data_IF_361866102792
#
_entry.id   IF_361866102792
#
_cell.length_a   1.000
_cell.length_b   1.000
_cell.length_c   1.000
_cell.angle_alpha   90.00
_cell.angle_beta   90.00
_cell.angle_gamma   90.00
#
_symmetry.space_group_name_H-M   'P 1'
#
loop_
_entity.id
_entity.type
_entity.pdbx_description
1 polymer ?
#
# COMPACT_ATOMS: atom_id res chain seq x y z
N UNK A 1 12.53 12.36 -2.19
CA UNK A 1 12.01 10.73 -2.33
C UNK A 1 12.51 9.94 -2.06
N UNK A 2 11.44 9.12 -1.77
CA UNK A 2 11.54 7.56 -0.93
C UNK A 2 11.06 6.95 -2.16
N UNK A 3 12.41 5.70 -2.70
CA UNK A 3 12.01 5.22 -3.41
C UNK A 3 11.46 3.69 -3.21
N UNK A 4 11.15 3.60 -2.50
CA UNK A 4 9.89 3.00 -2.24
C UNK A 4 8.49 3.00 -2.04
N UNK A 5 8.09 4.63 -1.33
CA UNK A 5 7.06 4.62 -1.67
C UNK A 5 6.54 4.65 -3.57
N UNK A 6 7.36 5.43 -4.03
CA UNK A 6 7.11 5.80 -5.61
C UNK A 6 6.91 4.28 -6.41
N UNK A 7 7.95 3.65 -6.03
CA UNK A 7 7.63 2.06 -6.69
C UNK A 7 5.71 1.40 -6.16
N UNK A 8 5.63 1.67 -5.03
CA UNK A 8 4.44 1.07 -4.27
C UNK A 8 3.09 1.94 -5.15
N UNK A 9 3.45 2.67 -5.04
CA UNK A 9 2.24 3.90 -6.34
C UNK A 9 2.28 3.73 -7.60
N UNK A 10 3.43 3.38 -8.59
CA UNK A 10 3.11 3.07 -9.29
C UNK A 10 2.96 1.37 -9.75
N UNK A 11 2.96 0.30 -9.17
CA UNK A 11 2.43 -1.15 -9.22
C UNK A 11 1.10 -1.06 -8.19
N UNK A 12 0.24 -0.27 -7.78
CA UNK A 12 -1.29 0.29 -7.80
C UNK A 12 -1.49 0.89 -8.82
N UNK A 13 -1.07 2.06 -9.80
CA UNK A 13 -1.48 2.01 -10.89
C UNK A 13 -1.42 1.62 -12.42
N UNK A 14 -0.52 0.46 -12.12
CA UNK A 14 -0.56 -0.96 -12.79
C UNK A 14 -1.28 -1.54 -12.63
N UNK A 15 -2.48 -1.01 -11.92
CA UNK A 15 -3.43 -2.59 -11.39
C UNK A 15 -2.72 -3.96 -11.11
N UNK A 16 -1.47 -3.74 -10.34
CA UNK A 16 -1.32 -4.89 -9.60
C UNK A 16 -1.54 -5.36 -7.99
N UNK A 17 -1.99 -4.11 -7.64
CA UNK A 17 -2.58 -4.03 -6.15
C UNK A 17 -4.12 -5.08 -6.10
N UNK A 18 -4.12 -6.15 -5.27
CA UNK A 18 -5.25 -7.08 -5.20
C UNK A 18 -5.86 -6.60 -4.23
N UNK A 19 -5.24 -6.41 -2.88
CA UNK A 19 -5.97 -5.80 -1.52
C UNK A 19 -5.50 -5.44 -0.65
N UNK A 20 -5.67 -4.63 0.51
CA UNK A 20 -4.82 -4.30 1.56
C UNK A 20 -5.41 -4.72 2.89
N UNK A 21 -4.98 -4.77 3.43
CA UNK A 21 -5.10 -5.66 5.35
C UNK A 21 -4.39 -4.58 6.17
N UNK A 22 -5.55 -4.30 7.49
CA UNK A 22 -4.53 -3.59 8.64
C UNK A 22 -4.48 -4.94 9.65
N UNK A 23 -3.24 -4.71 10.27
CA UNK A 23 -2.72 -5.89 10.97
C UNK A 23 -1.86 -4.77 11.85
N UNK A 24 -2.24 -5.76 13.58
CA UNK A 24 -1.73 -4.60 14.76
C UNK A 24 -0.09 -4.92 14.53
N UNK A 25 0.25 -6.32 14.37
CA UNK A 25 1.51 -6.05 14.19
C UNK A 25 2.15 -7.17 12.81
N UNK A 26 3.04 -6.30 12.10
CA UNK A 26 3.98 -7.11 10.80
C UNK A 26 5.53 -7.24 11.18
N UNK A 27 6.04 -8.20 11.53
CA UNK A 27 7.05 -8.38 11.99
C UNK A 27 8.10 -7.45 12.93
N UNK A 28 8.93 -6.34 12.67
CA UNK A 28 9.14 -4.95 14.07
C UNK A 28 8.38 -4.22 13.86
N UNK A 29 6.99 -4.15 13.53
CA UNK A 29 6.47 -2.91 12.84
C UNK A 29 5.29 -3.34 13.86
N UNK A 30 4.64 -2.47 14.82
CA UNK A 30 3.10 -2.33 15.28
C UNK A 30 2.39 -1.26 14.11
N UNK A 31 1.26 -1.25 14.04
CA UNK A 31 -0.08 -0.78 12.97
C UNK A 31 0.33 -0.51 11.92
N UNK A 32 0.31 -1.30 11.12
CA UNK A 32 1.05 -1.88 9.72
C UNK A 32 -0.14 -2.39 8.67
N UNK A 33 -0.49 -1.31 7.55
CA UNK A 33 -1.19 -2.03 6.69
C UNK A 33 -0.46 -2.44 5.53
N UNK A 34 -0.75 -3.89 5.29
CA UNK A 34 -0.15 -4.69 4.50
C UNK A 34 -0.82 -4.93 2.97
N UNK A 35 0.03 -4.08 2.08
CA UNK A 35 -0.81 -4.24 0.68
C UNK A 35 -0.45 -5.65 -0.15
N UNK A 36 -1.17 -6.45 -0.85
CA UNK A 36 -1.08 -7.37 -1.53
C UNK A 36 -1.16 -7.04 -3.10
N UNK A 37 -0.11 -7.68 -3.90
CA UNK A 37 0.21 -7.27 -4.47
C UNK A 37 0.35 -8.67 -5.92
N UNK A 38 -0.10 -9.00 -6.78
CA UNK A 38 -0.22 -9.74 -7.91
C UNK A 38 1.81 -9.99 -8.20
N UNK A 39 2.62 -9.53 -8.14
CA UNK A 39 3.72 -9.71 -9.12
C UNK A 39 4.92 -9.42 -7.87
N UNK A 40 5.73 -10.19 -7.78
CA UNK A 40 7.11 -9.61 -6.61
C UNK A 40 7.51 -8.85 -6.78
N UNK A 41 8.28 -7.74 -4.92
CA UNK A 41 7.66 -8.83 -3.78
C UNK A 41 6.11 -8.46 -3.59
N UNK A 42 5.19 -9.60 -3.27
CA UNK A 42 3.76 -9.60 -2.76
C UNK A 42 3.50 -9.07 -2.07
N UNK A 43 4.26 -8.55 -1.10
CA UNK A 43 3.54 -8.07 0.21
C UNK A 43 4.75 -6.89 0.69
N UNK A 44 3.99 -5.51 0.52
CA UNK A 44 4.40 -4.45 0.66
C UNK A 44 3.83 -3.58 2.85
N UNK A 45 4.36 -3.56 3.67
CA UNK A 45 4.07 -3.03 4.76
C UNK A 45 4.10 -1.74 4.39
N UNK A 46 3.06 -0.62 4.80
CA UNK A 46 3.23 0.39 5.54
C UNK A 46 2.63 0.90 6.59
N UNK A 47 3.61 1.86 6.89
CA UNK A 47 3.35 2.17 8.22
C UNK A 47 2.26 3.27 8.73
N UNK A 48 2.14 3.57 9.69
CA UNK A 48 0.49 3.86 10.22
C UNK A 48 0.63 5.27 10.28
N UNK A 49 1.70 5.94 10.38
CA UNK A 49 1.96 7.95 9.90
C UNK A 49 1.66 8.07 8.21
N UNK A 50 2.11 6.70 7.34
CA UNK A 50 1.05 6.59 5.60
C UNK A 50 -0.39 6.17 5.49
N UNK A 51 -0.63 6.06 6.32
CA UNK A 51 -2.23 5.54 5.89
C UNK A 51 -2.64 6.17 5.67
N UNK A 52 -2.97 7.91 5.74
CA UNK A 52 -3.69 8.91 5.22
C UNK A 52 -4.03 8.64 3.81
N UNK A 53 -2.01 8.53 3.27
CA UNK A 53 -1.65 9.03 2.48
C UNK A 53 -2.06 8.08 1.22
N UNK A 54 -2.20 6.88 1.92
CA UNK A 54 -2.71 6.02 0.66
C UNK A 54 -4.19 5.53 0.13
N UNK A 55 -4.53 6.18 1.63
CA UNK A 55 -6.55 5.81 1.63
C UNK A 55 -6.54 6.90 0.95
N UNK A 56 -6.44 8.44 0.41
CA UNK A 56 -6.58 8.90 -0.08
C UNK A 56 -6.31 8.64 -1.75
N UNK A 57 -5.34 7.90 -1.92
CA UNK A 57 -4.75 7.45 -3.07
C UNK A 57 -5.69 6.37 -3.38
N UNK A 58 -6.26 5.38 -2.55
CA UNK A 58 -7.49 4.56 -3.29
C UNK A 58 -8.98 5.36 -3.55
N UNK A 59 -8.92 6.31 -2.96
CA UNK A 59 -10.39 6.66 -3.02
C UNK A 59 -9.98 7.71 -4.17
N UNK A 60 -8.86 8.34 -4.59
CA UNK A 60 -9.28 8.67 -6.15
C UNK A 60 -9.22 8.27 -6.81
N UNK A 61 -8.20 6.58 -7.07
CA UNK A 61 -8.91 5.79 -7.81
C UNK A 61 -10.17 5.32 -8.35
N UNK A 62 -10.71 5.11 -7.22
CA UNK A 62 -12.32 4.30 -6.81
C UNK A 62 -13.21 5.18 -7.39
N UNK A 63 -12.86 6.63 -6.90
CA UNK A 63 -13.86 7.44 -7.93
C UNK A 63 -13.51 7.94 -9.19
N UNK A 64 -12.31 7.90 -9.49
CA UNK A 64 -11.90 8.04 -10.69
C UNK A 64 -12.01 7.17 -11.75
N UNK A 65 -12.49 6.31 -11.94
CA UNK A 65 -13.45 4.66 -12.54
C UNK A 65 -15.14 4.80 -12.35
#
# INVERSE_FOLDING_TARGET
MYPYHNKIKQRINNNELVRYEYVEKYKNIASCMLLHFTTEPKIRPIREHRFKEYEELFYKITKGK
#
